data_IF_806112827886
#
_entry.id   IF_806112827886
#
_cell.length_a   1.000
_cell.length_b   1.000
_cell.length_c   1.000
_cell.angle_alpha   90.00
_cell.angle_beta   90.00
_cell.angle_gamma   90.00
#
_symmetry.space_group_name_H-M   'P 1'
#
loop_
_entity.id
_entity.type
_entity.pdbx_description
1 polymer ?
#
# COMPACT_ATOMS: atom_id res chain seq x y z
N UNK A 1 4.93 -23.21 -6.09
CA UNK A 1 5.99 -21.91 -5.63
C UNK A 1 5.18 -20.97 -6.44
N UNK A 2 4.37 -20.52 -6.37
CA UNK A 2 3.26 -19.78 -7.14
C UNK A 2 2.05 -19.26 -6.04
N UNK A 3 1.81 -19.90 -5.34
CA UNK A 3 0.66 -20.36 -4.13
C UNK A 3 0.69 -19.08 -3.16
N UNK A 4 2.28 -18.04 -2.89
CA UNK A 4 2.49 -17.16 -2.06
C UNK A 4 1.70 -15.76 -2.70
N UNK A 5 1.73 -15.39 -3.70
CA UNK A 5 1.22 -14.53 -4.56
C UNK A 5 -0.30 -14.25 -4.30
N UNK A 6 -1.19 -15.44 -4.94
CA UNK A 6 -2.18 -15.10 -4.53
C UNK A 6 -3.00 -14.95 -3.35
N UNK A 7 -2.71 -15.05 -2.38
CA UNK A 7 -2.77 -14.74 -0.92
C UNK A 7 -2.96 -13.24 -0.68
N UNK A 8 -1.53 -12.33 -0.52
CA UNK A 8 -2.02 -11.19 -1.33
C UNK A 8 -2.73 -10.60 -2.08
N UNK A 9 -3.14 -11.09 -3.66
CA UNK A 9 -4.36 -10.34 -4.08
C UNK A 9 -5.58 -10.53 -3.72
N UNK A 10 -5.94 -11.55 -3.02
CA UNK A 10 -7.07 -11.86 -2.52
C UNK A 10 -7.56 -11.23 -1.51
N UNK A 11 -6.09 -10.56 -0.53
CA UNK A 11 -6.85 -9.67 0.78
C UNK A 11 -7.05 -8.33 0.10
N UNK A 12 -8.33 -8.33 0.14
CA UNK A 12 -9.16 -6.95 0.01
C UNK A 12 -9.14 -5.84 1.01
N UNK A 13 -8.24 -6.42 1.97
CA UNK A 13 -7.73 -5.57 3.09
C UNK A 13 -6.29 -4.65 2.11
N UNK A 14 -6.84 -3.23 2.61
CA UNK A 14 -5.34 -2.42 2.47
C UNK A 14 -4.06 -2.65 2.78
N UNK A 15 -2.91 -2.73 2.02
CA UNK A 15 -1.85 -2.72 2.47
C UNK A 15 -1.07 -1.98 2.37
N UNK A 16 -0.14 -0.89 2.96
CA UNK A 16 0.27 0.19 2.94
C UNK A 16 1.48 -0.46 3.86
N UNK A 17 3.00 -0.31 2.93
CA UNK A 17 4.49 -0.18 3.64
C UNK A 17 4.64 1.40 4.29
N UNK A 18 4.90 1.90 5.47
CA UNK A 18 5.89 3.43 5.58
C UNK A 18 6.79 2.85 5.71
N UNK A 19 8.05 3.88 5.72
CA UNK A 19 9.28 3.94 6.06
C UNK A 19 9.26 4.50 7.16
N UNK A 20 9.35 4.67 8.26
CA UNK A 20 9.40 5.24 9.76
C UNK A 20 10.64 6.07 9.91
N UNK A 21 11.59 5.48 9.27
CA UNK A 21 12.70 7.30 9.19
C UNK A 21 12.68 8.28 8.35
N UNK A 22 12.13 7.87 7.17
CA UNK A 22 11.52 8.77 6.13
C UNK A 22 10.00 9.64 6.14
N UNK A 23 9.13 8.56 7.05
CA UNK A 23 7.98 8.71 7.05
C UNK A 23 6.83 8.92 5.63
N UNK A 24 7.84 8.02 4.46
CA UNK A 24 7.49 7.98 3.31
C UNK A 24 6.40 6.69 3.45
N UNK A 25 5.07 6.75 2.73
CA UNK A 25 4.71 5.71 1.99
C UNK A 25 5.83 4.58 0.94
N UNK A 26 6.32 3.39 1.56
CA UNK A 26 6.82 3.05 0.34
C UNK A 26 6.35 1.57 -0.30
N UNK A 27 4.71 1.59 0.17
CA UNK A 27 4.05 0.46 -0.33
C UNK A 27 2.69 0.69 -0.32
N UNK A 28 1.95 0.44 -1.07
CA UNK A 28 0.97 0.87 -1.67
C UNK A 28 -0.37 -0.11 -2.79
N UNK A 29 -1.00 -0.83 -2.55
CA UNK A 29 -1.45 -2.17 -2.86
C UNK A 29 -3.38 -1.36 -3.74
N UNK A 30 -3.49 -1.66 -4.23
CA UNK A 30 -4.95 -1.92 -4.87
C UNK A 30 -6.03 -2.08 -4.16
N UNK A 31 -6.04 -2.53 -2.95
CA UNK A 31 -6.99 -2.64 -1.79
C UNK A 31 -6.64 -1.27 -1.01
N UNK A 32 -6.27 -0.38 -0.50
CA UNK A 32 -5.35 0.74 -0.35
C UNK A 32 -5.81 1.96 -1.07
N UNK A 33 -5.53 1.77 -2.93
CA UNK A 33 -5.79 2.83 -4.19
C UNK A 33 -7.45 2.56 -3.63
N UNK A 34 -8.58 1.64 -3.40
CA UNK A 34 -9.66 0.93 -2.87
C UNK A 34 -10.43 1.79 -1.68
N UNK A 35 -9.36 1.90 -0.47
CA UNK A 35 -10.38 2.06 1.03
C UNK A 35 -9.43 3.39 0.60
N UNK A 36 -8.59 3.93 0.46
CA UNK A 36 -8.10 5.71 0.68
C UNK A 36 -8.30 6.28 -0.53
N UNK A 37 -8.92 6.21 -2.07
CA UNK A 37 -9.51 6.92 -2.90
C UNK A 37 -8.42 7.39 -3.72
N UNK A 38 -7.02 6.71 -3.37
CA UNK A 38 -5.85 7.46 -3.86
C UNK A 38 -4.78 6.88 -4.47
N UNK A 39 -4.68 7.09 -6.03
CA UNK A 39 -3.62 5.71 -6.50
C UNK A 39 -2.52 5.80 -6.03
N UNK A 40 -1.85 4.68 -6.32
CA UNK A 40 -0.47 4.66 -5.83
C UNK A 40 0.83 5.35 -5.94
N UNK A 41 0.45 5.58 -7.36
CA UNK A 41 0.85 7.10 -7.84
C UNK A 41 0.87 8.21 -6.87
N UNK A 42 -0.17 8.76 -6.48
CA UNK A 42 -0.19 9.84 -5.54
C UNK A 42 0.04 9.47 -4.24
N UNK A 43 -0.24 7.96 -3.67
CA UNK A 43 0.42 7.92 -2.48
C UNK A 43 1.46 7.86 -1.93
N UNK A 44 2.39 6.56 -3.13
CA UNK A 44 3.59 6.71 -2.73
C UNK A 44 4.93 7.96 -2.51
N UNK A 45 5.92 7.83 -1.51
CA UNK A 45 6.56 9.31 -0.87
C UNK A 45 5.71 10.13 -0.79
N UNK A 46 4.52 10.30 -0.11
CA UNK A 46 3.60 11.00 0.63
C UNK A 46 4.35 10.83 1.67
N UNK A 47 4.50 11.70 2.76
CA UNK A 47 4.28 11.65 4.50
C UNK A 47 3.18 11.34 4.82
N UNK A 48 2.89 9.75 5.68
CA UNK A 48 1.83 9.35 6.08
C UNK A 48 1.16 10.09 7.51
N UNK A 49 1.81 10.69 7.87
CA UNK A 49 1.73 12.27 8.70
C UNK A 49 1.34 13.46 7.83
N UNK A 50 0.37 14.40 8.42
CA UNK A 50 0.20 15.56 8.52
C UNK A 50 0.29 15.90 9.72
#
# INVERSE_FOLDING_TARGET
MLEQADIINRAQEAIIIRNLEDDDISFWNEGAERLYGWSAEEALGKPSAN
#
